data_IF_916315879808
#
_entry.id   IF_916315879808
#
_cell.length_a   1.000
_cell.length_b   1.000
_cell.length_c   1.000
_cell.angle_alpha   90.00
_cell.angle_beta   90.00
_cell.angle_gamma   90.00
#
_symmetry.space_group_name_H-M   'P 1'
#
loop_
_entity.id
_entity.type
_entity.pdbx_description
1 polymer ?
#
# COMPACT_ATOMS: atom_id res chain seq x y z
N UNK A 1 6.43 -3.86 11.01
CA UNK A 1 7.39 -2.52 10.22
C UNK A 1 8.66 -3.17 9.77
N UNK A 2 8.48 -2.91 8.58
CA UNK A 2 9.70 -3.00 7.88
C UNK A 2 10.85 -1.95 8.04
N UNK A 3 11.62 -1.67 8.88
CA UNK A 3 13.07 -1.00 9.26
C UNK A 3 13.47 -0.84 7.92
N UNK A 4 13.65 0.16 7.38
CA UNK A 4 14.45 0.52 6.63
C UNK A 4 15.98 -0.15 6.22
N UNK A 5 15.84 -1.16 5.25
CA UNK A 5 16.77 -1.90 4.59
C UNK A 5 17.57 -1.05 4.13
N UNK A 6 18.70 -0.10 4.41
CA UNK A 6 19.59 0.84 3.58
C UNK A 6 20.12 0.43 2.59
N UNK A 7 20.38 -0.30 2.54
CA UNK A 7 20.68 -0.95 1.20
C UNK A 7 20.42 -2.27 0.40
N UNK A 8 18.81 -2.97 0.17
CA UNK A 8 18.32 -3.38 -0.42
C UNK A 8 18.63 -3.71 -1.99
N UNK A 9 19.11 -4.12 -2.61
CA UNK A 9 19.75 -4.31 -3.73
C UNK A 9 18.23 -5.64 -4.01
N UNK A 10 17.85 -4.61 -5.10
CA UNK A 10 16.37 -5.80 -6.21
C UNK A 10 16.89 -6.15 -7.36
N UNK A 11 16.76 -7.07 -7.66
CA UNK A 11 17.16 -7.68 -8.91
C UNK A 11 16.43 -6.15 -10.22
N UNK A 12 16.85 -6.07 -10.85
CA UNK A 12 16.54 -4.87 -11.77
C UNK A 12 15.05 -5.45 -13.13
N UNK A 13 14.91 -7.15 -12.75
CA UNK A 13 14.07 -7.77 -13.28
C UNK A 13 12.28 -7.24 -12.33
N UNK A 14 12.94 -7.55 -11.04
CA UNK A 14 11.66 -7.16 -10.20
C UNK A 14 11.71 -5.60 -10.24
N UNK A 15 12.52 -4.52 -10.44
CA UNK A 15 12.50 -3.10 -10.32
C UNK A 15 11.48 -2.68 -11.34
N UNK A 16 12.04 -3.35 -13.07
CA UNK A 16 11.40 -3.02 -14.13
C UNK A 16 9.66 -3.30 -13.59
N UNK A 17 9.10 -4.37 -13.21
CA UNK A 17 8.41 -5.00 -13.37
C UNK A 17 7.37 -4.19 -12.17
N UNK A 18 7.90 -3.55 -11.46
CA UNK A 18 7.15 -2.50 -10.41
C UNK A 18 6.75 -1.28 -11.16
N UNK A 19 8.34 -0.73 -11.92
CA UNK A 19 7.95 0.41 -12.27
C UNK A 19 6.56 0.47 -13.57
N UNK A 20 6.74 -0.54 -14.20
CA UNK A 20 5.52 -0.83 -15.50
C UNK A 20 4.40 -0.68 -14.53
N UNK A 21 4.08 -1.34 -13.73
CA UNK A 21 3.10 -1.32 -12.48
C UNK A 21 2.79 0.06 -12.18
N UNK A 22 3.42 0.94 -11.49
CA UNK A 22 3.39 2.18 -11.35
C UNK A 22 2.93 3.30 -12.38
N UNK A 23 3.33 2.54 -13.44
CA UNK A 23 2.81 3.72 -14.86
C UNK A 23 1.42 2.88 -14.64
N UNK A 24 0.85 2.09 -14.69
CA UNK A 24 -0.31 1.65 -15.54
C UNK A 24 -1.57 1.96 -14.07
N UNK A 25 -1.05 2.40 -13.43
CA UNK A 25 -1.74 2.88 -12.22
C UNK A 25 -1.78 4.24 -12.29
N UNK A 26 -0.51 4.84 -13.08
CA UNK A 26 -0.48 6.57 -12.62
C UNK A 26 -0.15 6.61 -11.14
N UNK A 27 0.73 5.93 -10.25
CA UNK A 27 1.10 6.21 -9.36
C UNK A 27 2.47 5.99 -9.23
N UNK A 28 2.50 7.16 -9.46
CA UNK A 28 4.86 7.43 -9.93
C UNK A 28 5.39 8.24 -8.99
N UNK A 29 5.49 7.63 -7.53
CA UNK A 29 6.37 8.15 -6.62
C UNK A 29 7.17 7.35 -5.49
N UNK A 30 8.28 7.42 -5.32
CA UNK A 30 9.29 6.43 -4.60
C UNK A 30 8.88 5.24 -3.91
N UNK A 31 7.70 5.47 -3.00
CA UNK A 31 6.85 4.88 -2.03
C UNK A 31 6.00 3.94 -2.70
N UNK A 32 5.48 4.48 -4.22
CA UNK A 32 4.68 3.67 -4.55
C UNK A 32 5.16 1.96 -5.03
N UNK A 33 6.99 2.60 -5.93
CA UNK A 33 7.62 1.23 -6.70
C UNK A 33 8.57 0.81 -5.42
N UNK A 34 8.81 1.34 -4.43
CA UNK A 34 9.10 0.65 -2.98
C UNK A 34 7.97 -0.41 -2.79
N UNK A 35 6.99 0.28 -2.59
CA UNK A 35 5.78 -1.04 -2.19
C UNK A 35 5.72 -1.84 -2.99
N UNK A 36 5.63 -2.14 -3.93
CA UNK A 36 5.07 -2.67 -5.03
C UNK A 36 6.65 -3.49 -5.81
N UNK A 37 7.96 -3.39 -5.23
CA UNK A 37 9.08 -3.75 -5.00
C UNK A 37 8.94 -4.78 -4.17
N UNK A 38 8.61 -4.36 -2.73
CA UNK A 38 8.67 -5.20 -1.72
C UNK A 38 7.27 -6.36 -1.71
N UNK A 39 6.15 -5.84 -2.34
CA UNK A 39 5.03 -6.92 -2.29
C UNK A 39 5.22 -7.98 -3.16
N UNK A 40 6.33 -7.47 -4.45
CA UNK A 40 6.60 -9.08 -5.18
C UNK A 40 7.93 -9.64 -4.34
N UNK A 41 8.89 -9.36 -4.02
CA UNK A 41 9.94 -10.04 -3.24
C UNK A 41 9.43 -10.67 -2.42
N UNK A 42 8.84 -10.35 -1.41
CA UNK A 42 8.32 -10.66 0.24
C UNK A 42 7.21 -11.08 -0.33
N UNK A 43 6.70 -12.15 -1.39
CA UNK A 43 5.03 -12.43 -1.91
C UNK A 43 4.23 -12.15 -1.22
N UNK A 44 3.83 -10.91 0.03
CA UNK A 44 3.00 -11.03 1.21
C UNK A 44 1.89 -9.92 0.28
N UNK A 45 0.88 -10.63 0.67
CA UNK A 45 -0.23 -9.66 0.22
C UNK A 45 -0.18 -8.39 1.10
N UNK A 46 -0.10 -6.96 0.38
CA UNK A 46 0.23 -5.59 1.01
C UNK A 46 -1.04 -5.34 2.17
N UNK A 47 -0.84 -5.83 3.30
CA UNK A 47 -1.05 -5.62 4.87
C UNK A 47 -0.77 -4.40 5.54
N UNK A 48 -0.99 -3.14 5.11
CA UNK A 48 -0.82 -2.17 6.18
C UNK A 48 -1.44 -2.35 7.99
N UNK A 49 -0.67 -2.92 8.26
CA UNK A 49 -0.73 -3.34 9.73
C UNK A 49 -0.04 -2.14 10.89
N UNK A 50 -1.03 -0.79 11.20
CA UNK A 50 -0.79 -0.20 11.93
C UNK A 50 -0.26 -0.18 13.20
N UNK A 51 -0.78 -1.19 13.71
CA UNK A 51 -0.46 -1.94 14.66
C UNK A 51 0.81 -1.84 15.17
N UNK A 52 1.76 -2.24 14.26
CA UNK A 52 3.25 -2.14 14.13
C UNK A 52 4.35 -1.42 14.07
N UNK A 53 3.46 0.39 14.27
CA UNK A 53 4.41 1.49 14.06
C UNK A 53 4.37 2.09 15.55
N UNK A 54 5.43 2.19 15.99
CA UNK A 54 5.48 2.69 17.39
C UNK A 54 5.67 4.19 17.74
N UNK A 55 5.60 4.66 16.58
CA UNK A 55 5.39 6.12 16.91
C UNK A 55 4.00 6.75 16.29
N UNK A 56 3.15 6.01 15.54
CA UNK A 56 1.86 6.15 15.37
C UNK A 56 0.95 6.09 16.49
N UNK A 57 0.56 7.43 17.26
CA UNK A 57 -0.48 7.28 17.79
C UNK A 57 -1.64 5.73 17.44
N UNK A 58 -1.88 5.19 18.32
CA UNK A 58 -3.27 4.37 18.26
C UNK A 58 -4.03 4.94 18.30
N UNK A 59 -4.83 4.59 16.62
CA UNK A 59 -5.69 5.34 16.25
C UNK A 59 -6.78 3.97 16.14
N UNK A 60 -7.78 4.47 17.06
CA UNK A 60 -9.17 3.70 17.04
C UNK A 60 -9.93 3.94 15.68
N UNK A 61 -9.59 3.37 14.77
CA UNK A 61 -10.29 3.15 13.82
C UNK A 61 -11.50 2.55 13.81
N UNK A 62 -12.80 2.96 13.88
CA UNK A 62 -14.16 2.56 13.73
C UNK A 62 -14.38 1.36 12.90
N UNK A 63 -14.54 0.37 12.39
CA UNK A 63 -14.54 -0.80 11.65
C UNK A 63 -15.88 -0.05 10.61
N UNK A 64 -15.96 0.19 9.47
CA UNK A 64 -16.83 1.12 8.78
C UNK A 64 -17.88 -0.28 8.62
N UNK A 65 -19.12 0.19 8.99
CA UNK A 65 -20.21 -0.66 8.55
C UNK A 65 -20.70 -0.53 7.08
N UNK A 66 -20.71 -1.74 6.30
CA UNK A 66 -20.68 -2.13 5.10
C UNK A 66 -21.83 -0.82 4.65
N UNK A 67 -23.33 -1.25 5.52
CA UNK A 67 -24.64 -0.14 5.13
C UNK A 67 -23.84 1.43 5.00
N UNK A 68 -23.36 1.87 5.85
CA UNK A 68 -23.44 3.22 5.96
C UNK A 68 -22.24 3.70 4.62
N UNK A 69 -21.24 2.98 4.36
CA UNK A 69 -20.35 3.22 3.45
C UNK A 69 -21.34 2.94 1.78
N UNK A 70 -22.36 2.49 1.68
CA UNK A 70 -23.30 2.02 0.76
C UNK A 70 -24.15 3.38 0.42
N UNK A 71 -24.82 3.82 1.63
CA UNK A 71 -25.18 4.95 1.86
C UNK A 71 -24.65 6.02 0.84
N UNK A 72 -23.25 6.80 1.06
CA UNK A 72 -22.69 7.41 0.54
C UNK A 72 -22.62 6.96 -1.20
N UNK A 73 -22.34 5.58 -1.42
CA UNK A 73 -22.47 5.47 -3.16
C UNK A 73 -23.79 5.71 -3.85
N UNK A 74 -25.01 5.51 -3.21
CA UNK A 74 -26.17 5.85 -3.42
C UNK A 74 -26.37 6.98 -3.43
N UNK A 75 -25.73 7.95 -2.99
CA UNK A 75 -25.89 10.01 -3.04
C UNK A 75 -24.86 10.06 -4.50
N UNK A 76 -24.46 9.38 -5.64
CA UNK A 76 -23.48 9.71 -6.65
C UNK A 76 -24.66 9.70 -7.76
N UNK A 77 -25.74 9.22 -7.90
CA UNK A 77 -26.82 9.15 -9.30
C UNK A 77 -27.84 10.43 -8.85
N UNK A 78 -27.34 11.52 -9.44
CA UNK A 78 -28.38 12.45 -9.73
C UNK A 78 -28.16 12.69 -10.75
#
# INVERSE_FOLDING_TARGET
MQVLRLLERFEMEVLHNAVKDALQMGAISFDAIKHLVLCRVERRQPRLDLDLYPFLPRTHVATTSAASYMSLLDGGGA
#
